data_IF_139569034812
#
_entry.id   IF_139569034812
#
_cell.length_a   1.000
_cell.length_b   1.000
_cell.length_c   1.000
_cell.angle_alpha   90.00
_cell.angle_beta   90.00
_cell.angle_gamma   90.00
#
_symmetry.space_group_name_H-M   'P 1'
#
loop_
_entity.id
_entity.type
_entity.pdbx_description
1 polymer ?
#
# COMPACT_ATOMS: atom_id res chain seq x y z
N UNK A 1 -10.65 -15.87 17.40
CA UNK A 1 -10.02 -15.29 16.00
C UNK A 1 -10.66 -15.02 15.54
N UNK A 2 -11.77 -15.22 15.40
CA UNK A 2 -12.52 -13.72 14.91
C UNK A 2 -12.64 -12.17 15.19
N UNK A 3 -12.87 -12.29 16.44
CA UNK A 3 -13.04 -10.51 17.36
C UNK A 3 -11.40 -9.95 17.28
N UNK A 4 -10.65 -10.49 17.46
CA UNK A 4 -9.00 -10.06 17.41
C UNK A 4 -8.45 -9.74 15.91
N UNK A 5 -9.06 -10.64 15.05
CA UNK A 5 -8.99 -9.82 13.48
C UNK A 5 -9.63 -8.83 13.68
N UNK A 6 -11.08 -8.75 13.65
CA UNK A 6 -11.79 -7.08 13.83
C UNK A 6 -11.01 -5.78 14.89
N UNK A 7 -10.38 -6.51 15.79
CA UNK A 7 -9.75 -5.51 16.68
C UNK A 7 -8.50 -4.84 15.90
N UNK A 8 -7.49 -6.05 15.14
CA UNK A 8 -6.71 -5.66 14.37
C UNK A 8 -6.68 -4.77 13.65
N UNK A 9 -7.75 -4.86 12.69
CA UNK A 9 -8.35 -4.04 11.62
C UNK A 9 -8.29 -2.52 11.55
N UNK A 10 -9.70 -2.29 12.68
CA UNK A 10 -9.72 -1.08 13.62
C UNK A 10 -8.37 -0.43 14.55
N UNK A 11 -7.83 -1.16 15.21
CA UNK A 11 -6.34 -0.62 15.73
C UNK A 11 -5.41 -0.03 14.38
N UNK A 12 -5.52 -1.16 13.43
CA UNK A 12 -4.59 -0.35 12.07
C UNK A 12 -5.17 1.10 11.29
N UNK A 13 -6.51 0.68 11.41
CA UNK A 13 -7.14 2.42 10.97
C UNK A 13 -7.08 3.33 11.82
N UNK A 14 -7.28 3.10 13.30
CA UNK A 14 -6.90 4.60 13.70
C UNK A 14 -5.85 5.08 13.95
N UNK A 15 -4.33 4.26 13.31
CA UNK A 15 -3.05 4.04 13.37
C UNK A 15 -2.67 5.09 11.96
N UNK A 16 -3.40 4.48 11.05
CA UNK A 16 -3.51 5.18 9.13
C UNK A 16 -3.81 6.33 9.42
N UNK A 17 -5.27 6.77 9.74
CA UNK A 17 -6.01 8.03 9.87
C UNK A 17 -5.38 9.29 9.98
N UNK A 18 -4.61 9.43 11.64
CA UNK A 18 -3.45 10.88 11.85
C UNK A 18 -2.83 10.32 10.76
N UNK A 19 -2.08 9.28 10.71
CA UNK A 19 -0.74 9.88 9.63
C UNK A 19 -1.28 10.02 8.18
N UNK A 20 -1.91 9.72 7.68
CA UNK A 20 -2.29 10.45 6.53
C UNK A 20 -2.91 12.15 6.64
N UNK A 21 -3.43 12.35 7.60
CA UNK A 21 -3.64 13.68 7.77
C UNK A 21 -2.37 14.79 8.11
N UNK A 22 -1.12 13.93 8.41
CA UNK A 22 0.17 14.40 9.02
C UNK A 22 0.59 15.13 7.84
N UNK A 23 0.51 14.42 6.25
CA UNK A 23 0.89 14.58 4.83
C UNK A 23 0.58 16.29 4.43
N UNK A 24 -0.66 16.41 4.53
CA UNK A 24 -1.26 17.92 4.28
C UNK A 24 -0.25 19.44 5.26
N UNK A 25 -0.01 18.95 6.70
CA UNK A 25 0.04 19.42 7.68
C UNK A 25 1.86 20.00 7.48
N UNK A 26 2.71 18.51 7.06
CA UNK A 26 3.91 18.75 7.15
C UNK A 26 4.69 20.00 5.88
N UNK A 27 3.93 19.77 5.15
CA UNK A 27 4.61 21.22 4.21
C UNK A 27 3.31 21.69 3.36
N UNK A 28 3.63 23.04 2.98
CA UNK A 28 2.53 23.98 1.99
C UNK A 28 2.79 23.33 0.36
N UNK A 29 3.90 23.31 0.34
CA UNK A 29 4.27 23.09 -0.92
C UNK A 29 4.33 21.96 -2.04
N UNK A 30 3.82 22.18 -3.03
CA UNK A 30 2.93 20.88 -3.62
C UNK A 30 4.26 19.62 -4.23
N UNK A 31 5.36 20.47 -4.29
CA UNK A 31 6.12 19.55 -4.86
C UNK A 31 7.16 18.35 -3.63
N UNK A 32 6.93 19.42 -2.24
CA UNK A 32 7.28 18.86 -1.45
C UNK A 32 6.34 17.40 -1.25
N UNK A 33 5.32 17.62 -1.39
CA UNK A 33 4.18 16.88 -1.17
C UNK A 33 4.06 15.87 -1.99
N UNK A 34 4.62 16.05 -3.34
CA UNK A 34 4.69 14.95 -4.12
C UNK A 34 5.70 14.01 -3.63
N UNK A 35 6.69 14.57 -2.80
CA UNK A 35 7.80 13.51 -2.85
C UNK A 35 7.35 12.68 -1.41
N UNK A 36 6.68 13.38 -0.01
CA UNK A 36 5.98 12.90 0.89
C UNK A 36 5.46 11.70 0.76
N UNK A 37 4.38 12.14 -0.19
CA UNK A 37 3.59 10.88 -1.03
C UNK A 37 4.11 9.62 -1.97
N UNK A 38 5.32 10.07 -2.48
CA UNK A 38 5.98 8.99 -2.80
C UNK A 38 6.67 8.43 -1.93
N UNK A 39 7.29 8.60 -0.91
CA UNK A 39 8.55 8.17 0.26
C UNK A 39 7.43 6.99 0.94
N UNK A 40 6.48 7.47 1.45
CA UNK A 40 5.23 6.90 2.02
C UNK A 40 4.37 6.02 1.08
N UNK A 41 4.40 5.95 -0.14
CA UNK A 41 3.72 5.06 -1.34
C UNK A 41 4.71 3.66 -1.21
N UNK A 42 6.10 4.59 -1.19
CA UNK A 42 6.97 3.17 -1.12
C UNK A 42 7.60 2.42 -0.12
N UNK A 43 6.99 3.19 1.01
CA UNK A 43 7.29 2.43 2.50
C UNK A 43 5.80 1.83 2.32
N UNK A 44 4.63 1.71 2.11
CA UNK A 44 3.35 0.39 2.16
C UNK A 44 4.15 -0.57 0.78
N UNK A 45 4.53 -0.30 0.24
CA UNK A 45 4.93 -1.16 -0.45
C UNK A 45 6.21 -2.40 -0.03
N UNK A 46 7.45 -1.39 0.66
CA UNK A 46 8.51 -2.35 1.19
C UNK A 46 7.50 -3.03 2.16
N UNK A 47 7.40 -2.56 3.21
CA UNK A 47 6.76 -3.11 4.92
C UNK A 47 6.43 -5.26 4.00
N UNK A 48 5.56 -4.71 3.32
CA UNK A 48 4.56 -5.82 3.00
C UNK A 48 5.20 -7.20 1.95
N UNK A 49 6.38 -6.20 1.49
CA UNK A 49 6.95 -7.33 0.63
C UNK A 49 8.68 -7.87 1.48
N UNK A 50 9.01 -7.18 2.53
CA UNK A 50 10.00 -7.50 3.05
C UNK A 50 8.92 -8.74 3.81
N UNK A 51 8.25 -8.60 4.70
CA UNK A 51 7.64 -10.13 4.94
C UNK A 51 7.19 -11.30 4.03
N UNK A 52 6.50 -10.48 2.97
CA UNK A 52 6.42 -11.93 2.07
C UNK A 52 7.87 -12.67 1.73
N UNK A 53 8.96 -12.00 1.70
CA UNK A 53 10.45 -12.89 1.30
C UNK A 53 10.75 -13.30 2.66
N UNK A 54 10.67 -12.52 4.18
CA UNK A 54 11.59 -13.13 5.08
C UNK A 54 10.44 -14.39 5.80
N UNK A 55 8.97 -14.37 5.92
CA UNK A 55 8.76 -15.07 6.50
C UNK A 55 8.48 -16.66 5.36
N UNK A 56 8.34 -17.11 4.52
CA UNK A 56 8.11 -18.43 3.76
C UNK A 56 10.25 -18.64 4.37
N UNK A 57 11.29 -18.22 4.24
CA UNK A 57 12.39 -18.38 5.00
C UNK A 57 12.84 -18.83 6.38
N UNK A 58 11.77 -18.05 7.25
CA UNK A 58 11.43 -18.13 8.82
C UNK A 58 11.07 -19.39 8.95
N UNK A 59 9.80 -19.27 8.50
CA UNK A 59 8.92 -20.46 8.12
C UNK A 59 9.50 -22.01 7.87
N UNK A 60 10.84 -21.97 6.68
CA UNK A 60 11.02 -22.83 6.49
C UNK A 60 12.40 -23.99 7.34
N UNK A 61 12.68 -22.46 8.47
CA UNK A 61 13.95 -23.38 9.60
C UNK A 61 13.44 -23.45 10.67
N UNK A 62 11.95 -23.21 10.94
CA UNK A 62 11.05 -24.17 12.25
C UNK A 62 10.59 -25.15 11.82
N UNK A 63 10.92 -26.64 12.33
CA UNK A 63 10.29 -28.21 11.63
C UNK A 63 8.83 -27.96 12.48
N UNK A 64 8.70 -27.45 13.51
CA UNK A 64 7.38 -26.41 14.26
C UNK A 64 6.98 -25.68 13.89
N UNK A 65 5.67 -25.55 13.13
CA UNK A 65 5.17 -24.90 12.35
C UNK A 65 4.79 -23.51 13.48
N UNK A 66 4.01 -24.23 14.59
CA UNK A 66 3.94 -23.05 15.67
C UNK A 66 4.68 -21.93 16.27
N UNK A 67 6.09 -22.66 16.54
CA UNK A 67 7.26 -21.68 16.80
C UNK A 67 7.60 -20.75 15.93
N UNK A 68 7.62 -21.41 14.75
CA UNK A 68 8.12 -20.39 13.32
C UNK A 68 7.05 -19.24 13.40
N UNK A 69 6.24 -19.05 13.38
CA UNK A 69 4.89 -18.02 13.54
C UNK A 69 5.23 -17.66 14.67
N UNK A 70 5.14 -17.97 16.13
CA UNK A 70 5.03 -17.16 17.21
C UNK A 70 6.68 -16.10 16.84
N UNK A 71 7.84 -16.77 16.48
CA UNK A 71 9.19 -15.98 16.12
C UNK A 71 8.44 -14.93 15.27
N UNK A 72 7.89 -14.98 14.22
CA UNK A 72 7.73 -13.99 12.86
C UNK A 72 7.16 -12.86 13.65
N UNK A 73 6.08 -13.43 14.62
CA UNK A 73 4.91 -12.36 14.93
C UNK A 73 5.56 -11.59 15.90
N UNK A 74 6.40 -11.99 16.64
CA UNK A 74 7.01 -11.54 17.83
C UNK A 74 8.31 -10.36 17.07
N UNK A 75 8.86 -10.91 15.88
CA UNK A 75 9.82 -10.22 15.95
C UNK A 75 8.75 -8.62 15.15
N UNK A 76 7.83 -8.94 14.14
CA UNK A 76 7.20 -7.81 13.14
C UNK A 76 6.79 -7.02 14.41
N UNK A 77 6.41 -7.48 15.25
CA UNK A 77 5.71 -6.60 16.47
C UNK A 77 6.93 -5.56 16.98
N UNK A 78 8.21 -6.51 17.82
CA UNK A 78 9.11 -5.47 17.91
C UNK A 78 9.48 -4.62 16.88
N UNK A 79 9.97 -4.99 15.63
CA UNK A 79 10.44 -4.11 14.56
C UNK A 79 9.19 -3.20 14.52
N UNK A 80 7.75 -2.79 14.29
CA UNK A 80 6.95 -1.99 14.68
C UNK A 80 7.16 -1.13 15.73
N UNK A 81 6.91 -1.62 17.55
CA UNK A 81 7.06 -0.61 17.93
C UNK A 81 8.27 -0.26 17.89
N UNK A 82 9.14 -0.49 17.73
CA UNK A 82 10.89 0.09 17.66
C UNK A 82 10.95 1.12 16.56
N UNK A 83 10.04 1.54 15.47
CA UNK A 83 9.92 1.99 14.59
C UNK A 83 8.57 3.39 14.60
N UNK A 84 7.88 2.64 15.28
CA UNK A 84 6.80 3.75 15.77
C UNK A 84 7.36 4.56 16.84
N UNK A 85 8.13 4.35 18.24
CA UNK A 85 8.81 5.10 18.88
C UNK A 85 9.61 5.95 18.24
N UNK A 86 10.43 5.52 17.43
CA UNK A 86 11.54 6.71 16.75
C UNK A 86 10.64 7.63 16.12
N UNK A 87 10.04 7.06 15.47
CA UNK A 87 8.75 7.94 14.36
C UNK A 87 8.28 8.96 15.06
N UNK A 88 7.05 8.85 16.28
CA UNK A 88 6.74 9.61 17.30
C UNK A 88 7.70 10.56 17.85
N UNK A 89 8.77 10.12 18.21
CA UNK A 89 9.61 11.18 18.92
C UNK A 89 10.33 12.08 18.20
N UNK A 90 10.24 11.51 16.47
CA UNK A 90 11.25 12.41 15.26
C UNK A 90 10.05 13.34 15.15
N UNK A 91 9.32 13.32 15.28
CA UNK A 91 8.25 14.11 14.69
C UNK A 91 8.05 14.93 15.60
N UNK A 92 8.46 16.50 14.55
CA UNK A 92 8.20 17.88 14.98
C UNK A 92 7.02 18.92 14.49
N UNK A 93 6.54 18.94 14.80
CA UNK A 93 4.74 19.15 14.04
C UNK A 93 5.20 20.98 14.17
N UNK A 94 5.43 20.76 13.43
CA UNK A 94 6.05 22.41 12.43
C UNK A 94 4.08 22.94 11.90
N UNK A 95 3.24 22.58 13.18
CA UNK A 95 1.84 23.50 13.23
C UNK A 95 1.83 24.90 13.50
N UNK A 96 1.98 25.73 12.57
CA UNK A 96 1.42 27.37 12.43
C UNK A 96 -0.31 27.07 13.40
N UNK A 97 0.29 27.56 14.42
CA UNK A 97 -1.14 28.18 15.45
C UNK A 97 -2.54 28.37 15.04
N UNK A 98 -2.24 29.02 13.46
CA UNK A 98 -3.46 29.53 12.62
C UNK A 98 -4.60 28.63 12.11
N UNK A 99 -3.33 27.43 11.90
CA UNK A 99 -4.32 26.32 10.83
C UNK A 99 -4.85 25.45 11.61
N UNK A 100 -4.34 25.35 13.04
CA UNK A 100 -4.77 24.06 14.16
C UNK A 100 -6.50 25.35 15.21
N UNK A 101 -5.92 26.09 14.54
CA UNK A 101 -7.46 27.51 15.07
C UNK A 101 -8.34 27.24 14.12
N UNK A 102 -8.16 27.06 12.95
CA UNK A 102 -9.23 27.01 11.53
C UNK A 102 -9.80 25.68 11.38
N UNK A 103 -8.95 24.48 11.54
CA UNK A 103 -9.83 23.05 11.83
C UNK A 103 -10.63 22.77 13.13
N UNK A 104 -9.96 23.58 14.49
CA UNK A 104 -10.92 23.16 15.24
C UNK A 104 -12.21 24.07 15.31
N UNK A 105 -12.35 24.91 14.83
CA UNK A 105 -13.63 25.79 14.62
C UNK A 105 -14.58 25.00 13.39
N UNK A 106 -13.95 24.17 12.69
CA UNK A 106 -15.02 23.05 12.22
C UNK A 106 -15.64 21.72 12.56
N UNK A 107 -16.66 22.29 13.14
CA UNK A 107 -17.18 21.03 13.50
C UNK A 107 -17.94 20.00 12.06
N UNK A 108 -16.74 19.02 11.56
CA UNK A 108 -17.33 18.59 10.08
C UNK A 108 -19.07 18.13 10.28
N UNK A 109 -20.05 18.22 9.80
CA UNK A 109 -21.37 17.69 9.65
C UNK A 109 -21.21 16.23 8.98
N UNK A 110 -21.65 15.67 9.01
CA UNK A 110 -21.75 14.71 8.32
C UNK A 110 -22.60 14.85 6.27
N UNK A 111 -22.79 16.02 6.33
CA UNK A 111 -24.01 16.75 5.49
C UNK A 111 -22.58 17.46 4.59
N UNK A 112 -21.47 17.40 5.32
CA UNK A 112 -20.69 18.26 4.58
C UNK A 112 -19.89 16.80 3.82
N UNK A 113 -19.40 16.13 4.47
CA UNK A 113 -18.78 14.87 3.69
C UNK A 113 -19.54 14.58 2.54
N UNK A 114 -20.60 14.28 2.67
CA UNK A 114 -22.14 13.81 1.74
C UNK A 114 -21.91 14.52 0.78
N UNK A 115 -21.70 16.06 1.08
CA UNK A 115 -21.34 17.18 -0.38
C UNK A 115 -20.20 16.94 -0.95
N UNK A 116 -19.43 16.64 -0.45
CA UNK A 116 -18.06 16.59 -0.99
C UNK A 116 -17.92 15.27 -1.38
N UNK A 117 -18.69 14.33 -1.42
CA UNK A 117 -18.84 12.73 -2.22
C UNK A 117 -20.26 13.21 -3.11
N UNK A 118 -20.69 14.37 -3.56
CA UNK A 118 -21.64 14.54 -4.45
C UNK A 118 -20.70 15.01 -5.72
N UNK A 119 -18.91 15.66 -5.10
CA UNK A 119 -18.29 16.02 -6.50
C UNK A 119 -18.12 15.08 -6.96
N UNK A 120 -18.31 14.86 -8.44
CA UNK A 120 -18.01 13.72 -9.15
C UNK A 120 -16.82 13.14 -9.31
N UNK A 121 -15.52 14.31 -9.38
CA UNK A 121 -14.15 13.45 -9.34
C UNK A 121 -13.87 12.88 -8.63
N UNK A 122 -13.94 13.34 -7.08
CA UNK A 122 -13.86 12.75 -5.82
C UNK A 122 -14.62 11.73 -5.49
N UNK A 123 -15.58 11.89 -5.76
CA UNK A 123 -16.47 10.50 -5.50
C UNK A 123 -15.84 9.12 -6.50
N UNK A 124 -15.67 9.66 -7.78
CA UNK A 124 -14.93 8.52 -8.85
C UNK A 124 -13.78 7.69 -8.19
N UNK A 125 -12.81 8.78 -7.83
CA UNK A 125 -11.75 8.91 -7.22
C UNK A 125 -11.85 7.91 -5.84
N UNK A 126 -12.87 8.14 -5.18
CA UNK A 126 -13.05 7.17 -3.82
C UNK A 126 -13.40 5.96 -3.56
N UNK A 127 -14.00 5.75 -5.51
CA UNK A 127 -14.40 4.16 -5.50
C UNK A 127 -13.63 3.83 -6.05
N UNK A 128 -12.90 4.18 -7.06
CA UNK A 128 -11.37 3.61 -7.47
C UNK A 128 -10.85 2.96 -6.14
N UNK A 129 -10.41 3.86 -5.45
CA UNK A 129 -9.27 3.46 -4.50
C UNK A 129 -10.18 2.54 -3.83
N UNK A 130 -11.55 2.49 -3.17
CA UNK A 130 -11.71 1.17 -2.59
C UNK A 130 -11.86 -0.12 -3.45
N UNK A 131 -12.11 0.14 -5.24
CA UNK A 131 -11.90 -1.40 -5.70
C UNK A 131 -10.83 -1.61 -5.71
N UNK A 132 -9.58 -0.69 -5.96
CA UNK A 132 -8.30 -1.12 -5.88
C UNK A 132 -7.65 -1.81 -4.30
N UNK A 133 -8.24 -1.16 -3.28
CA UNK A 133 -7.65 -1.83 -1.96
C UNK A 133 -8.35 -3.53 -1.86
N UNK A 134 -9.63 -3.42 -2.21
CA UNK A 134 -10.47 -4.49 -2.42
C UNK A 134 -9.70 -5.58 -3.02
N UNK A 135 -9.43 -5.13 -4.51
CA UNK A 135 -8.76 -6.60 -5.56
C UNK A 135 -7.38 -6.60 -5.04
N UNK A 136 -6.56 -5.31 -4.00
CA UNK A 136 -5.15 -6.21 -3.55
C UNK A 136 -5.29 -6.74 -2.51
N UNK A 137 -6.63 -6.62 -2.01
CA UNK A 137 -6.25 -7.45 -0.80
C UNK A 137 -6.92 -8.84 -1.23
N UNK A 138 -7.70 -9.11 -2.01
CA UNK A 138 -8.07 -10.28 -2.50
C UNK A 138 -6.99 -11.13 -2.97
N UNK A 139 -6.24 -10.10 -3.96
CA UNK A 139 -5.40 -10.87 -4.73
C UNK A 139 -4.24 -11.48 -3.63
N UNK A 140 -3.18 -11.04 -2.73
CA UNK A 140 -2.63 -11.01 -1.71
C UNK A 140 -3.10 -12.13 -0.56
N UNK A 141 -4.60 -12.10 -0.56
CA UNK A 141 -4.98 -13.17 -0.15
C UNK A 141 -5.16 -14.75 -0.31
N UNK A 142 -5.30 -14.69 -1.88
CA UNK A 142 -5.35 -15.77 -2.34
C UNK A 142 -4.18 -16.07 -3.22
N UNK A 143 -2.83 -15.43 -3.16
CA UNK A 143 -1.69 -15.79 -3.71
C UNK A 143 -0.89 -16.90 -3.56
N UNK A 144 -0.96 -17.12 -2.06
CA UNK A 144 -0.10 -18.34 -0.80
C UNK A 144 -0.66 -19.64 -1.72
N UNK A 145 -2.51 -19.53 -1.79
CA UNK A 145 -3.11 -20.71 -2.43
C UNK A 145 -2.78 -20.68 -4.00
N UNK A 146 -2.70 -19.90 -4.77
CA UNK A 146 -2.26 -19.97 -5.62
C UNK A 146 -1.17 -20.44 -6.12
N UNK A 147 0.06 -20.43 -5.45
CA UNK A 147 1.41 -20.92 -4.90
C UNK A 147 1.34 -22.29 -4.67
N UNK A 148 0.48 -22.58 -3.50
CA UNK A 148 0.45 -24.10 -3.29
C UNK A 148 -0.47 -25.15 -4.29
N UNK A 149 -1.59 -24.42 -5.06
CA UNK A 149 -2.38 -25.86 -5.22
C UNK A 149 -2.11 -25.52 -7.16
N UNK A 150 -2.08 -24.60 -7.15
CA UNK A 150 -1.81 -24.45 -9.28
C UNK A 150 -0.49 -24.39 -9.52
N UNK A 151 0.69 -23.62 -8.74
CA UNK A 151 1.76 -23.58 -9.06
C UNK A 151 2.69 -25.09 -8.26
N UNK A 152 2.57 -25.77 -7.23
CA UNK A 152 2.90 -26.35 -6.69
C UNK A 152 4.11 -26.39 -5.79
N UNK A 153 4.65 -24.57 -5.72
CA UNK A 153 6.13 -23.79 -5.17
C UNK A 153 5.63 -22.52 -4.77
N UNK A 154 5.73 -22.76 -3.56
CA UNK A 154 5.68 -21.83 -2.78
C UNK A 154 6.96 -21.12 -2.56
N UNK A 155 8.23 -21.37 -3.18
CA UNK A 155 9.22 -20.61 -2.66
C UNK A 155 9.36 -19.50 -3.96
N UNK A 156 8.21 -19.84 -4.96
CA UNK A 156 8.25 -18.92 -6.01
C UNK A 156 7.55 -17.20 -5.48
N UNK A 157 6.60 -17.44 -4.21
CA UNK A 157 6.29 -16.34 -3.72
C UNK A 157 7.79 -15.04 -3.25
N UNK A 158 8.83 -15.89 -2.26
CA UNK A 158 9.96 -15.01 -2.48
C UNK A 158 10.79 -14.69 -2.87
N UNK A 159 11.07 -15.52 -4.71
CA UNK A 159 11.52 -14.81 -5.79
C UNK A 159 10.15 -13.69 -6.41
N UNK A 160 9.33 -14.51 -6.29
CA UNK A 160 8.46 -13.03 -6.82
C UNK A 160 8.59 -11.71 -6.38
N UNK A 161 8.61 -12.41 -4.99
CA UNK A 161 7.96 -10.56 -4.09
C UNK A 161 9.31 -9.88 -4.36
N UNK A 162 10.43 -10.56 -4.53
CA UNK A 162 11.82 -9.63 -4.63
C UNK A 162 11.96 -8.71 -5.97
N UNK A 163 11.90 -9.65 -6.67
CA UNK A 163 11.99 -9.45 -7.96
C UNK A 163 10.36 -8.01 -8.54
N UNK A 164 9.44 -8.26 -8.04
CA UNK A 164 8.41 -7.13 -7.91
C UNK A 164 8.63 -6.12 -6.20
N UNK A 165 9.55 -6.02 -5.98
CA UNK A 165 10.02 -4.99 -5.00
C UNK A 165 10.96 -3.56 -5.75
N UNK A 166 11.70 -4.15 -6.59
CA UNK A 166 12.46 -3.72 -7.36
C UNK A 166 11.54 -3.09 -8.74
N UNK A 167 10.61 -3.60 -8.77
CA UNK A 167 9.72 -3.23 -9.96
C UNK A 167 8.59 -1.59 -8.87
N UNK A 168 8.47 -1.82 -8.03
CA UNK A 168 7.16 -1.23 -7.50
C UNK A 168 8.37 -0.20 -6.66
N UNK A 169 9.58 -0.11 -6.63
CA UNK A 169 10.31 0.60 -5.75
C UNK A 169 10.85 2.09 -7.24
N UNK A 170 11.05 1.17 -8.58
CA UNK A 170 11.32 1.55 -9.84
C UNK A 170 10.35 2.53 -10.34
N UNK A 171 9.05 2.09 -10.20
CA UNK A 171 7.78 3.40 -10.49
C UNK A 171 7.57 3.82 -9.61
N UNK A 172 7.83 3.98 -8.32
CA UNK A 172 7.79 4.87 -7.33
C UNK A 172 8.16 6.20 -7.89
N UNK A 173 9.54 5.77 -7.63
CA UNK A 173 11.05 6.56 -8.16
C UNK A 173 10.49 7.42 -9.47
N UNK A 174 9.75 6.90 -10.44
CA UNK A 174 9.25 7.42 -11.62
C UNK A 174 8.17 8.50 -11.46
N UNK A 175 7.33 8.07 -10.96
CA UNK A 175 6.08 9.15 -10.40
C UNK A 175 5.66 10.15 -10.40
N UNK A 176 7.46 10.82 -9.72
CA UNK A 176 6.85 12.17 -9.69
C UNK A 176 7.24 13.07 -11.09
N UNK A 177 8.31 12.54 -11.85
CA UNK A 177 8.93 13.09 -13.12
C UNK A 177 7.83 12.41 -14.10
N UNK A 178 7.23 11.80 -14.10
CA UNK A 178 6.42 11.08 -15.64
C UNK A 178 4.78 12.08 -15.46
N UNK A 179 4.26 11.94 -14.02
CA UNK A 179 3.27 12.73 -13.54
C UNK A 179 3.08 14.33 -13.96
N UNK A 180 4.51 14.60 -14.01
CA UNK A 180 4.75 16.14 -14.28
C UNK A 180 4.28 16.33 -15.93
N UNK A 181 4.75 15.28 -16.88
CA UNK A 181 4.64 14.98 -18.42
C UNK A 181 3.39 14.73 -18.40
N UNK A 182 3.03 13.34 -18.20
CA UNK A 182 1.71 13.03 -18.53
C UNK A 182 0.26 13.35 -18.02
N UNK A 183 0.47 14.19 -16.86
CA UNK A 183 -0.75 14.30 -15.78
C UNK A 183 -1.19 13.28 -14.93
N UNK A 184 -1.63 13.47 -14.04
CA UNK A 184 -1.38 12.68 -12.97
C UNK A 184 -2.94 11.64 -12.96
N UNK A 185 -3.92 12.40 -13.20
CA UNK A 185 -5.18 11.66 -14.17
C UNK A 185 -4.67 10.34 -15.30
N UNK A 186 -3.69 10.66 -16.40
CA UNK A 186 -3.54 9.97 -17.80
C UNK A 186 -2.36 9.00 -16.71
N UNK A 187 -1.45 9.12 -16.05
CA UNK A 187 -0.72 8.19 -15.60
C UNK A 187 -1.42 7.27 -14.43
N UNK A 188 -2.32 7.60 -13.85
CA UNK A 188 -2.97 6.57 -13.15
C UNK A 188 -3.77 5.36 -14.00
N UNK A 189 -4.63 6.21 -14.64
CA UNK A 189 -5.31 5.32 -15.78
C UNK A 189 -4.52 4.02 -16.58
N UNK A 190 -3.16 4.78 -17.20
CA UNK A 190 -2.28 3.68 -17.38
C UNK A 190 -2.01 2.45 -16.27
N UNK A 191 -1.80 3.37 -14.81
CA UNK A 191 -1.13 2.11 -14.36
C UNK A 191 -2.29 1.09 -13.90
N UNK A 192 -3.53 1.50 -14.09
CA UNK A 192 -5.28 0.70 -14.23
C UNK A 192 -5.15 -0.07 -15.26
N UNK A 193 -4.76 -0.05 -16.26
CA UNK A 193 -5.08 -0.83 -17.35
C UNK A 193 -3.72 -1.56 -17.28
N UNK A 194 -2.50 -1.40 -16.65
CA UNK A 194 -1.13 -2.36 -16.34
C UNK A 194 -1.87 -3.31 -15.61
N UNK A 195 -2.26 -2.82 -14.47
CA UNK A 195 -3.16 -3.84 -13.36
C UNK A 195 -4.25 -5.03 -14.10
N UNK A 196 -5.06 -4.57 -15.20
CA UNK A 196 -5.49 -5.07 -15.44
C UNK A 196 -5.39 -6.42 -16.57
N UNK A 197 -4.19 -6.09 -17.19
CA UNK A 197 -3.30 -6.45 -18.33
C UNK A 197 -2.83 -7.69 -17.44
N UNK A 198 -2.11 -7.63 -16.50
CA UNK A 198 -1.78 -8.50 -15.45
C UNK A 198 -2.19 -9.67 -14.95
N UNK A 199 -3.69 -9.09 -14.73
CA UNK A 199 -4.66 -9.73 -13.99
C UNK A 199 -5.42 -11.02 -15.16
N UNK A 200 -5.16 -10.15 -16.23
CA UNK A 200 -6.02 -11.14 -17.44
C UNK A 200 -4.84 -12.08 -17.93
N UNK A 201 -3.18 -11.56 -17.64
CA UNK A 201 -2.22 -12.59 -18.17
C UNK A 201 -2.42 -13.62 -16.70
N UNK A 202 -2.85 -13.41 -15.77
CA UNK A 202 -2.81 -14.53 -14.61
C UNK A 202 -3.79 -16.02 -14.81
N UNK A 203 -4.75 -15.10 -15.46
CA UNK A 203 -6.49 -16.01 -15.18
C UNK A 203 -5.86 -16.96 -16.60
N UNK A 204 -4.93 -16.12 -17.83
CA UNK A 204 -5.01 -17.13 -19.21
C UNK A 204 -4.22 -17.96 -19.02
N UNK A 205 -2.92 -18.17 -18.26
CA UNK A 205 -1.48 -18.50 -18.23
C UNK A 205 -1.48 -19.51 -16.75
N UNK A 206 -2.57 -19.74 -16.06
CA UNK A 206 -2.16 -19.85 -15.18
C UNK A 206 -0.96 -21.32 -14.55
N UNK A 207 -0.56 -21.74 -15.25
CA UNK A 207 -0.01 -22.91 -14.89
C UNK A 207 1.98 -22.59 -15.43
N UNK A 208 1.74 -21.41 -15.85
CA UNK A 208 3.34 -20.99 -16.34
C UNK A 208 3.71 -20.53 -15.48
N UNK A 209 5.07 -20.80 -14.84
CA UNK A 209 5.87 -20.01 -13.59
C UNK A 209 6.23 -18.76 -14.29
N UNK A 210 7.09 -19.07 -15.39
CA UNK A 210 7.73 -17.38 -16.28
C UNK A 210 6.13 -16.10 -16.25
N UNK A 211 5.03 -17.00 -16.43
CA UNK A 211 3.97 -16.04 -16.84
C UNK A 211 3.94 -15.40 -15.68
N UNK A 212 3.73 -16.34 -14.84
CA UNK A 212 3.48 -15.89 -13.28
C UNK A 212 4.25 -14.48 -12.76
N UNK A 213 5.75 -15.17 -13.08
CA UNK A 213 6.75 -13.69 -12.25
C UNK A 213 6.43 -12.74 -13.26
N UNK A 214 6.56 -13.00 -14.53
CA UNK A 214 6.41 -11.70 -15.45
C UNK A 214 5.02 -10.91 -14.67
N UNK A 215 3.68 -11.22 -14.86
CA UNK A 215 2.73 -10.74 -14.63
C UNK A 215 2.24 -10.16 -13.19
N UNK A 216 3.00 -11.14 -11.93
CA UNK A 216 3.19 -10.52 -10.70
C UNK A 216 3.84 -9.19 -10.67
N UNK A 217 5.37 -9.09 -11.62
CA UNK A 217 5.71 -7.93 -11.47
C UNK A 217 4.92 -6.72 -12.22
N UNK A 218 4.28 -7.20 -13.14
CA UNK A 218 3.49 -5.98 -13.76
C UNK A 218 2.53 -5.45 -12.50
N UNK A 219 1.96 -6.58 -11.86
CA UNK A 219 1.30 -5.96 -10.93
C UNK A 219 1.52 -5.16 -9.41
N UNK A 220 2.79 -5.55 -9.46
CA UNK A 220 3.52 -4.56 -8.37
C UNK A 220 4.25 -3.08 -8.45
N UNK A 221 4.46 -3.29 -9.84
CA UNK A 221 4.33 -1.55 -10.56
C UNK A 221 2.87 -1.11 -10.53
N UNK A 222 2.25 -1.90 -11.59
CA UNK A 222 0.66 -1.06 -10.77
C UNK A 222 0.03 -0.67 -10.02
N UNK A 223 0.59 -1.55 -8.67
CA UNK A 223 0.34 -0.97 -7.50
C UNK A 223 0.77 0.21 -6.74
N UNK A 224 2.48 0.03 -7.38
CA UNK A 224 3.46 1.03 -6.58
C UNK A 224 3.04 2.62 -7.55
N UNK A 225 2.44 2.39 -8.76
CA UNK A 225 1.75 3.93 -9.36
C UNK A 225 0.37 4.06 -8.45
N UNK A 226 -0.08 3.27 -8.69
CA UNK A 226 -1.38 3.79 -8.12
C UNK A 226 -1.33 3.98 -6.65
N UNK A 227 -1.01 3.83 -5.49
CA UNK A 227 -0.48 4.21 -4.44
C UNK A 227 -0.28 5.36 -4.07
N UNK A 228 1.31 5.88 -4.83
CA UNK A 228 1.58 6.78 -4.94
C UNK A 228 0.66 8.00 -5.16
N UNK A 229 -0.15 7.47 -6.65
CA UNK A 229 -0.82 8.57 -6.89
C UNK A 229 -2.01 9.08 -6.28
N UNK A 230 -2.93 7.88 -5.49
CA UNK A 230 -3.51 7.67 -4.92
C UNK A 230 -3.03 8.73 -3.79
N UNK A 231 -1.88 9.13 -3.11
CA UNK A 231 -1.93 9.72 -1.57
C UNK A 231 -1.07 11.24 -2.15
N UNK A 232 -0.92 11.70 -3.91
CA UNK A 232 -0.69 12.56 -4.41
C UNK A 232 -1.98 13.13 -4.84
N UNK A 233 -3.17 12.45 -4.87
CA UNK A 233 -4.08 12.88 -5.21
C UNK A 233 -5.38 13.13 -4.75
N UNK A 234 -5.21 13.03 -3.14
CA UNK A 234 -5.77 12.93 -2.23
C UNK A 234 -5.25 14.25 -1.08
N UNK A 235 -3.82 14.23 -1.20
CA UNK A 235 -3.00 15.78 -0.62
C UNK A 235 -3.58 17.09 -1.36
#
# INVERSE_FOLDING_TARGET
>A
ISLSYILLGVTFDLMDIPLNSLLPVLTNQENERNILSSIKGIAYTVGPTLLNVIAPLLLSIYSDGISGYLVLITGAVIVVLFFTIIGTLALKERVNKEVVDSVKEKNYSLKEVRNILKIRPVAILFVSMLFITAASNIFNGSLLYYLNYMLKDPRLLSVASLVGLFGALGAGMIVPKVSRKLGKKNLYTCALVLLSIAMVCLISFHESKVIFLIAYVMVQIGLGLTNTLQYSLSA
#
